data_IF_953343336624
#
_entry.id   IF_953343336624
#
_cell.length_a   1.000
_cell.length_b   1.000
_cell.length_c   1.000
_cell.angle_alpha   90.00
_cell.angle_beta   90.00
_cell.angle_gamma   90.00
#
_symmetry.space_group_name_H-M   'P 1'
#
loop_
_entity.id
_entity.type
_entity.pdbx_description
1 polymer ?
#
# COMPACT_ATOMS: atom_id res chain seq x y z
N UNK A 1 17.64 37.65 -16.11
CA UNK A 1 17.00 37.51 -15.02
C UNK A 1 16.44 36.16 -15.14
N UNK A 2 17.72 35.25 -14.40
CA UNK A 2 16.62 33.54 -14.74
C UNK A 2 15.82 33.17 -13.59
N UNK A 3 14.39 32.86 -14.55
CA UNK A 3 13.62 31.62 -13.16
C UNK A 3 13.88 30.95 -12.40
N UNK A 4 14.14 31.17 -11.32
CA UNK A 4 14.60 30.20 -10.03
C UNK A 4 13.60 28.69 -10.35
N UNK A 5 13.28 27.70 -10.91
CA UNK A 5 12.00 26.48 -11.00
C UNK A 5 12.20 26.27 -9.42
N UNK A 6 10.75 26.11 -9.23
CA UNK A 6 10.44 25.82 -8.00
C UNK A 6 10.62 24.26 -8.05
N UNK A 7 11.59 23.93 -6.50
CA UNK A 7 12.10 22.33 -6.52
C UNK A 7 10.66 21.67 -6.65
N UNK A 8 10.54 20.88 -7.37
CA UNK A 8 9.22 19.83 -7.48
C UNK A 8 9.67 18.52 -6.02
N UNK A 9 8.62 18.77 -5.16
CA UNK A 9 8.90 17.85 -3.96
C UNK A 9 9.05 16.44 -4.58
N UNK A 10 9.86 15.49 -4.00
CA UNK A 10 9.93 13.88 -4.83
C UNK A 10 9.00 13.31 -4.35
N UNK A 11 8.66 12.45 -5.26
CA UNK A 11 7.18 11.66 -5.02
C UNK A 11 7.62 10.75 -3.55
N UNK A 12 8.69 10.56 -3.06
CA UNK A 12 9.05 9.54 -1.46
C UNK A 12 8.48 10.42 -0.56
N UNK A 13 8.64 11.50 -0.60
CA UNK A 13 7.78 12.64 0.33
C UNK A 13 6.13 12.30 0.46
N UNK A 14 5.37 12.07 -0.19
CA UNK A 14 4.08 11.41 -0.35
C UNK A 14 4.16 10.15 -0.03
N UNK A 15 4.89 9.15 0.51
CA UNK A 15 5.01 8.44 0.96
C UNK A 15 4.32 8.30 2.34
N UNK A 16 3.50 7.25 2.21
CA UNK A 16 2.74 6.76 3.85
C UNK A 16 2.64 5.91 4.47
N UNK A 17 3.23 5.64 5.70
CA UNK A 17 2.96 4.78 6.80
C UNK A 17 2.58 4.47 7.49
N UNK A 18 1.57 2.99 7.13
CA UNK A 18 0.61 2.50 8.83
C UNK A 18 0.67 1.68 9.12
N UNK A 19 0.34 1.06 10.39
CA UNK A 19 0.21 -0.62 10.69
C UNK A 19 -1.27 -0.48 11.01
N UNK A 20 -1.84 -2.23 10.51
CA UNK A 20 -3.24 -1.92 10.15
C UNK A 20 -3.57 -3.90 10.92
N UNK A 21 -4.31 -3.43 12.02
CA UNK A 21 -5.08 -5.14 12.40
C UNK A 21 -6.34 -4.81 11.54
N UNK A 22 -6.75 -6.37 12.04
CA UNK A 22 -8.73 -6.32 11.01
C UNK A 22 -9.01 -8.14 11.80
N UNK A 23 -8.65 -7.93 13.32
CA UNK A 23 -8.72 -9.11 14.52
C UNK A 23 -9.16 -10.41 13.88
N UNK A 24 -10.46 -10.96 14.08
CA UNK A 24 -10.24 -12.26 14.03
C UNK A 24 -11.13 -12.60 12.87
N UNK A 25 -11.44 -11.87 11.52
CA UNK A 25 -11.74 -12.43 10.55
C UNK A 25 -10.81 -13.05 9.30
N UNK A 26 -9.83 -13.77 9.56
CA UNK A 26 -9.54 -14.42 9.27
C UNK A 26 -7.80 -13.74 8.23
N UNK A 27 -7.85 -13.88 7.25
CA UNK A 27 -6.63 -13.74 6.26
C UNK A 27 -6.60 -11.68 5.96
N UNK A 28 -5.89 -11.39 5.56
CA UNK A 28 -5.87 -9.85 5.20
C UNK A 28 -7.24 -9.83 3.71
N UNK A 29 -6.82 -10.56 2.84
CA UNK A 29 -8.05 -10.77 1.54
C UNK A 29 -9.13 -10.92 1.86
N UNK A 30 -9.38 -10.86 2.94
CA UNK A 30 -11.17 -10.89 3.59
C UNK A 30 -11.81 -9.75 3.84
N UNK A 31 -10.73 -8.72 4.16
CA UNK A 31 -11.23 -6.99 4.83
C UNK A 31 -10.39 -6.11 3.62
N UNK A 32 -9.08 -6.61 3.01
CA UNK A 32 -8.61 -5.48 1.82
C UNK A 32 -8.21 -6.35 0.51
N UNK A 33 -9.17 -5.99 -0.69
CA UNK A 33 -8.88 -6.25 -1.78
C UNK A 33 -7.28 -5.54 -2.37
N UNK A 34 -6.31 -6.53 -3.08
CA UNK A 34 -5.24 -6.43 -3.30
C UNK A 34 -5.38 -6.18 -4.61
N UNK A 35 -4.68 -5.44 -5.90
CA UNK A 35 -5.16 -5.76 -7.34
C UNK A 35 -3.55 -5.37 -8.11
N UNK A 36 -3.42 -5.44 -9.15
CA UNK A 36 -2.96 -4.91 -10.07
C UNK A 36 -1.62 -6.27 -9.66
N UNK A 37 -0.30 -5.62 -10.25
CA UNK A 37 0.78 -7.05 -10.26
C UNK A 37 1.70 -6.63 -11.28
N UNK A 38 2.78 -7.15 -11.72
CA UNK A 38 3.71 -7.18 -12.70
C UNK A 38 3.35 -7.86 -14.05
N UNK A 39 2.50 -9.23 -14.08
CA UNK A 39 2.29 -9.78 -14.87
C UNK A 39 1.29 -8.71 -15.29
N UNK A 40 0.85 -7.77 -15.26
CA UNK A 40 -0.31 -6.99 -15.67
C UNK A 40 0.95 -5.85 -16.33
N UNK A 41 1.58 -5.20 -16.27
CA UNK A 41 2.38 -3.88 -16.23
C UNK A 41 1.89 -2.91 -15.11
N UNK A 42 1.22 -3.36 -13.90
CA UNK A 42 0.83 -2.53 -13.06
C UNK A 42 1.74 -2.52 -11.65
N UNK A 43 1.52 -1.36 -11.09
CA UNK A 43 1.92 -1.67 -9.28
C UNK A 43 0.89 -2.28 -8.80
N UNK A 44 1.05 -3.34 -7.75
CA UNK A 44 0.00 -3.33 -6.98
C UNK A 44 -0.39 -2.09 -6.35
N UNK A 45 -1.73 -2.13 -6.06
CA UNK A 45 -2.54 -1.25 -5.40
C UNK A 45 -3.69 -1.34 -4.30
N UNK A 46 -4.24 -0.80 -3.44
CA UNK A 46 -5.52 -1.07 -2.37
C UNK A 46 -6.79 -1.22 -3.18
N UNK A 47 -7.40 -1.93 -3.26
CA UNK A 47 -9.30 -2.09 -4.17
C UNK A 47 -9.62 -1.54 -2.85
N UNK A 48 -11.01 -2.83 -2.85
CA UNK A 48 -12.07 -2.57 -1.85
C UNK A 48 -11.48 -2.83 -0.23
N UNK A 49 -12.01 -2.12 0.53
CA UNK A 49 -11.61 -2.26 1.63
C UNK A 49 -12.50 -2.10 3.24
N UNK A 50 -12.87 -2.76 3.80
CA UNK A 50 -13.71 -3.10 4.79
C UNK A 50 -13.41 -2.37 6.40
N UNK A 51 -13.19 -1.05 6.34
CA UNK A 51 -12.87 0.32 6.78
C UNK A 51 -13.27 -0.16 8.55
N UNK A 52 -14.63 -0.66 8.67
CA UNK A 52 -15.38 -0.51 9.67
C UNK A 52 -14.65 -1.93 10.35
N UNK A 53 -14.09 -2.57 10.22
CA UNK A 53 -13.44 -3.36 10.88
C UNK A 53 -11.96 -3.55 11.13
N UNK A 54 -11.11 -2.41 10.41
CA UNK A 54 -9.67 -2.50 10.24
C UNK A 54 -9.32 -1.72 11.34
N UNK A 55 -8.49 -1.53 11.79
CA UNK A 55 -7.53 -0.95 13.40
C UNK A 55 -6.23 -0.23 13.00
N UNK A 56 -6.50 1.50 12.65
CA UNK A 56 -4.91 1.79 12.13
C UNK A 56 -4.74 1.80 13.92
N UNK A 57 -3.19 1.45 14.00
CA UNK A 57 -2.59 1.74 14.80
C UNK A 57 -1.68 2.65 14.82
N UNK A 58 -0.97 3.20 13.85
CA UNK A 58 0.13 3.87 13.11
C UNK A 58 0.47 4.58 12.05
N UNK A 59 -0.30 5.71 11.83
CA UNK A 59 -0.13 6.88 10.85
C UNK A 59 -1.76 6.70 10.14
N UNK A 60 -1.71 6.75 8.82
CA UNK A 60 -2.81 7.48 8.44
C UNK A 60 -3.44 5.88 7.69
N UNK A 61 -4.71 5.72 8.12
CA UNK A 61 -5.23 4.12 7.30
C UNK A 61 -5.21 4.59 5.23
N UNK A 62 -4.23 3.74 4.89
CA UNK A 62 -4.76 3.81 3.51
C UNK A 62 -5.85 3.72 2.84
N UNK A 63 -6.08 4.30 1.31
CA UNK A 63 -7.45 4.60 0.80
C UNK A 63 -7.35 3.52 -0.49
N UNK A 64 -8.62 3.10 -1.14
CA UNK A 64 -8.52 2.53 -2.48
C UNK A 64 -8.03 3.56 -3.48
N UNK A 65 -7.48 2.64 -4.07
CA UNK A 65 -6.04 3.15 -5.07
C UNK A 65 -4.66 3.67 -4.99
N UNK A 66 -4.71 3.40 -3.53
CA UNK A 66 -3.32 3.58 -2.91
C UNK A 66 -2.35 2.40 -3.70
N UNK A 67 -1.36 3.18 -4.36
CA UNK A 67 -0.35 2.14 -4.66
C UNK A 67 0.54 1.63 -3.06
N UNK A 68 0.60 0.37 -3.53
CA UNK A 68 0.94 -0.74 -2.29
C UNK A 68 2.57 -0.57 -2.85
N UNK A 69 3.67 -0.52 -1.39
CA UNK A 69 4.65 -0.15 -1.77
C UNK A 69 5.73 -1.47 -1.33
N UNK A 70 5.73 -1.56 0.44
CA UNK A 70 6.23 -2.31 0.82
C UNK A 70 5.16 -3.54 2.26
N UNK A 71 5.66 -3.87 1.97
CA UNK A 71 4.85 -5.10 3.40
C UNK A 71 6.01 -5.01 4.76
N UNK A 72 5.67 -4.57 5.79
CA UNK A 72 6.18 -5.03 6.81
C UNK A 72 8.16 -4.65 6.12
N UNK A 73 8.65 -3.80 5.50
CA UNK A 73 9.88 -3.01 4.65
C UNK A 73 10.10 -4.57 3.76
N UNK A 74 9.39 -5.71 3.62
CA UNK A 74 9.37 -6.23 2.33
C UNK A 74 8.87 -5.30 1.19
N UNK A 75 9.92 -5.09 -0.02
CA UNK A 75 9.21 -4.32 -0.96
C UNK A 75 8.53 -5.18 -2.00
N UNK A 76 7.51 -5.00 -2.29
CA UNK A 76 6.59 -5.44 -3.69
C UNK A 76 6.19 -4.78 -4.76
N UNK A 77 6.82 -3.57 -5.28
CA UNK A 77 6.56 -2.99 -6.32
C UNK A 77 7.81 -3.66 -7.69
N UNK A 78 6.71 -4.63 -8.10
CA UNK A 78 7.27 -4.83 -9.20
C UNK A 78 7.31 -6.33 -8.92
N UNK A 79 6.46 -6.79 -7.87
CA UNK A 79 6.10 -8.31 -7.71
C UNK A 79 4.71 -8.42 -8.84
N UNK A 80 4.56 -9.79 -9.09
CA UNK A 80 3.21 -10.08 -9.39
C UNK A 80 2.14 -9.75 -8.29
N UNK A 81 0.89 -10.25 -8.85
CA UNK A 81 -0.26 -10.27 -7.51
C UNK A 81 -0.02 -11.41 -6.46
N UNK A 82 -0.14 -12.75 -7.65
CA UNK A 82 0.14 -13.70 -6.46
C UNK A 82 1.38 -13.77 -5.31
N UNK A 83 2.37 -13.19 -6.17
CA UNK A 83 3.54 -12.87 -4.91
C UNK A 83 3.49 -11.99 -3.83
N UNK A 84 2.57 -11.09 -3.91
CA UNK A 84 2.79 -9.74 -3.26
C UNK A 84 1.80 -10.52 -2.01
N UNK A 85 0.46 -11.29 -2.55
CA UNK A 85 -0.47 -11.79 -1.81
C UNK A 85 0.33 -13.37 -0.92
N UNK A 86 1.16 -13.98 -1.37
CA UNK A 86 2.45 -14.46 -0.72
C UNK A 86 3.29 -14.00 0.41
N UNK A 87 3.39 -13.03 0.13
CA UNK A 87 4.67 -11.71 1.53
C UNK A 87 3.38 -10.69 2.13
N UNK A 88 2.06 -11.05 1.82
CA UNK A 88 1.01 -10.75 3.07
C UNK A 88 0.78 -11.37 3.69
N UNK A 89 0.60 -13.06 3.44
CA UNK A 89 0.20 -14.29 4.19
C UNK A 89 1.31 -14.03 5.01
N UNK A 90 2.62 -14.36 4.91
CA UNK A 90 3.83 -14.50 5.51
C UNK A 90 3.34 -13.78 6.90
N UNK A 91 3.01 -12.97 7.09
CA UNK A 91 3.06 -11.70 8.12
C UNK A 91 1.37 -11.78 9.07
N UNK A 92 1.43 -12.25 10.30
CA UNK A 92 0.38 -11.49 11.37
C UNK A 92 0.44 -9.92 11.73
N UNK A 93 -0.68 -9.80 12.28
CA UNK A 93 -1.57 -8.56 12.28
C UNK A 93 -0.57 -7.81 13.47
N UNK A 94 -0.54 -6.89 13.90
CA UNK A 94 -0.35 -5.84 13.17
C UNK A 94 0.41 -6.06 11.39
N UNK A 95 0.15 -5.59 10.51
CA UNK A 95 1.13 -5.86 9.11
C UNK A 95 1.23 -3.93 8.97
N UNK A 96 2.78 -3.57 9.02
CA UNK A 96 3.26 -1.96 8.08
C UNK A 96 2.89 -2.03 6.46
N UNK A 97 2.53 -1.25 6.34
CA UNK A 97 2.22 -0.56 5.00
C UNK A 97 2.67 0.50 4.69
N UNK A 98 3.78 0.25 3.70
CA UNK A 98 4.39 1.83 3.03
C UNK A 98 3.63 1.85 1.43
N UNK A 99 2.45 2.98 1.41
CA UNK A 99 1.70 3.46 0.30
C UNK A 99 1.54 4.53 0.32
N UNK A 100 1.14 4.66 -1.82
CA UNK A 100 1.61 6.49 -1.52
C UNK A 100 0.12 6.78 -2.96
N UNK A 101 0.00 7.73 -3.23
CA UNK A 101 -1.01 8.22 -3.51
C UNK A 101 -0.67 8.24 -5.18
N UNK A 102 -1.52 7.23 -6.10
CA UNK A 102 -1.56 7.32 -7.40
C UNK A 102 -0.57 8.65 -8.31
N UNK A 103 0.41 8.94 -8.92
CA UNK A 103 0.68 10.02 -9.36
C UNK A 103 -0.79 10.55 -10.47
N UNK A 104 -0.99 11.92 -10.17
CA UNK A 104 -1.60 12.17 -11.89
C UNK A 104 -0.84 12.51 -12.76
N UNK A 105 -1.55 11.69 -13.94
CA UNK A 105 -0.81 12.29 -15.26
C UNK A 105 -0.70 13.23 -15.54
#
# INVERSE_FOLDING_TARGET
MSRTLKKKKHWSSKVQECAVSWGSLGEFGNVVEVLGGAEHGEFPYLGQMKLDVMVCHVGRMPYFGDVLLEINGTPISGLTNRDTHAVIRHFREPIRLKTVKPGAS
#
